data_IF_767250946209
#
_entry.id   IF_767250946209
#
_cell.length_a   1.000
_cell.length_b   1.000
_cell.length_c   1.000
_cell.angle_alpha   90.00
_cell.angle_beta   90.00
_cell.angle_gamma   90.00
#
_symmetry.space_group_name_H-M   'P 1'
#
loop_
_entity.id
_entity.type
_entity.pdbx_description
1 polymer ?
#
# COMPACT_ATOMS: atom_id res chain seq x y z
N UNK A 1 -12.55 2.47 8.88
CA UNK A 1 -12.16 3.72 8.02
C UNK A 1 -12.31 4.93 8.91
N UNK A 2 -13.63 5.18 9.68
CA UNK A 2 -13.75 6.40 10.14
C UNK A 2 -12.95 7.00 11.35
N UNK A 3 -11.92 5.72 12.08
CA UNK A 3 -10.91 6.11 13.14
C UNK A 3 -10.19 6.67 12.35
N UNK A 4 -9.59 8.11 12.61
CA UNK A 4 -8.27 8.50 12.02
C UNK A 4 -7.00 8.00 12.55
N UNK A 5 -5.98 8.16 11.50
CA UNK A 5 -4.89 7.73 12.16
C UNK A 5 -4.24 8.44 13.73
N UNK A 6 -4.27 9.46 13.33
CA UNK A 6 -3.97 10.16 14.61
C UNK A 6 -4.37 9.78 16.11
N UNK A 7 -5.93 9.14 16.04
CA UNK A 7 -6.42 8.88 17.42
C UNK A 7 -5.10 7.90 17.81
N UNK A 8 -5.17 6.51 16.92
CA UNK A 8 -4.45 5.48 17.05
C UNK A 8 -3.60 5.28 17.47
N UNK A 9 -2.34 6.77 16.96
CA UNK A 9 -1.23 6.82 16.73
C UNK A 9 -0.37 6.84 18.11
N UNK A 10 -0.91 7.22 18.93
CA UNK A 10 -0.06 7.39 20.66
C UNK A 10 -0.23 6.12 21.35
N UNK A 11 -1.82 5.59 21.31
CA UNK A 11 -1.45 4.31 22.08
C UNK A 11 -0.60 3.22 21.70
N UNK A 12 -0.67 3.09 19.99
CA UNK A 12 0.37 2.58 19.54
C UNK A 12 2.04 2.76 19.70
N UNK A 13 2.01 3.85 19.65
CA UNK A 13 3.57 4.32 19.85
C UNK A 13 3.89 4.01 21.25
N UNK A 14 3.23 4.47 22.09
CA UNK A 14 3.23 3.80 23.46
C UNK A 14 3.87 2.19 23.80
N UNK A 15 2.15 1.51 23.25
CA UNK A 15 2.71 0.10 22.92
C UNK A 15 4.10 -0.27 22.15
N UNK A 16 4.25 -0.19 20.85
CA UNK A 16 6.05 -0.16 20.39
C UNK A 16 6.99 0.05 21.68
N UNK A 17 6.92 1.32 22.08
CA UNK A 17 7.73 1.96 23.20
C UNK A 17 8.01 0.78 24.24
N UNK A 18 6.80 0.15 24.76
CA UNK A 18 6.92 -0.54 25.97
C UNK A 18 7.30 -1.94 25.50
N UNK A 19 7.42 -2.67 24.39
CA UNK A 19 7.55 -3.39 23.78
C UNK A 19 9.20 -3.59 23.18
N UNK A 20 9.84 -2.71 23.49
CA UNK A 20 11.35 -1.93 23.11
C UNK A 20 11.27 -2.02 21.60
N UNK A 21 10.18 -1.84 20.46
CA UNK A 21 10.16 -2.00 19.10
C UNK A 21 10.89 -0.80 18.09
N UNK A 22 10.60 0.25 19.45
CA UNK A 22 10.65 1.73 18.61
C UNK A 22 12.32 1.96 18.54
N UNK A 23 12.73 2.54 17.35
CA UNK A 23 14.17 2.69 16.55
C UNK A 23 14.29 1.04 15.77
N UNK A 24 12.80 0.66 15.26
CA UNK A 24 12.90 -0.57 14.27
C UNK A 24 12.13 -0.61 13.36
N UNK A 25 11.93 -1.22 12.59
CA UNK A 25 11.28 -1.04 11.16
C UNK A 25 9.74 -2.26 11.84
N UNK A 26 9.80 -2.48 12.79
CA UNK A 26 8.93 -3.67 13.48
C UNK A 26 7.78 -2.87 13.50
N UNK A 27 7.35 -1.54 14.18
CA UNK A 27 6.18 -0.98 13.94
C UNK A 27 5.71 -0.61 12.91
N UNK A 28 6.51 -0.69 11.63
CA UNK A 28 6.02 0.39 10.28
C UNK A 28 5.14 -1.02 9.74
N UNK A 29 5.73 -2.41 9.90
CA UNK A 29 5.50 -4.27 9.45
C UNK A 29 4.27 -4.25 10.15
N UNK A 30 4.60 -4.91 11.53
CA UNK A 30 3.52 -5.43 12.34
C UNK A 30 1.95 -4.83 12.01
N UNK A 31 1.62 -3.68 12.10
CA UNK A 31 0.39 -3.59 11.87
C UNK A 31 -0.32 -4.12 10.22
N UNK A 32 0.85 -3.75 9.79
CA UNK A 32 0.14 -4.40 8.10
C UNK A 32 -0.20 -6.05 8.03
N UNK A 33 0.64 -6.26 8.60
CA UNK A 33 0.46 -7.95 8.82
C UNK A 33 -0.74 -8.26 8.88
N UNK A 34 -1.62 -7.48 9.85
CA UNK A 34 -2.70 -8.43 10.30
C UNK A 34 -4.13 -7.71 9.15
N UNK A 35 -3.38 -7.47 7.95
CA UNK A 35 -4.77 -6.90 6.89
C UNK A 35 -4.51 -5.30 7.05
N UNK A 36 -5.14 -5.24 5.69
CA UNK A 36 -5.76 -3.61 5.42
C UNK A 36 -6.60 -3.84 4.89
N UNK A 37 -7.55 -2.40 6.14
CA UNK A 37 -9.25 -2.27 5.92
C UNK A 37 -9.79 -1.88 4.74
N UNK A 38 -8.99 -0.56 4.23
CA UNK A 38 -9.12 -0.72 3.35
C UNK A 38 -8.71 -1.44 1.47
N UNK A 39 -8.26 -2.63 1.85
CA UNK A 39 -7.58 -3.16 0.87
C UNK A 39 -8.94 -4.36 0.60
N UNK A 40 -9.36 -4.68 1.92
CA UNK A 40 -10.50 -5.38 2.15
C UNK A 40 -11.74 -5.20 1.81
N UNK A 41 -12.13 -4.37 2.05
CA UNK A 41 -13.20 -2.88 1.63
C UNK A 41 -13.47 -3.59 -0.18
N UNK A 42 -12.20 -2.68 -0.23
CA UNK A 42 -12.15 -2.79 -2.11
C UNK A 42 -12.18 -4.07 -2.78
N UNK A 43 -11.83 -5.14 -2.19
CA UNK A 43 -11.84 -6.88 -2.63
C UNK A 43 -13.36 -7.29 -2.66
N UNK A 44 -13.89 -6.43 -1.35
CA UNK A 44 -15.00 -7.05 -1.13
C UNK A 44 -16.11 -6.48 -2.21
N UNK A 45 -15.89 -5.69 -2.44
CA UNK A 45 -16.91 -4.67 -3.57
C UNK A 45 -16.77 -5.23 -5.03
N UNK A 46 -15.15 -5.15 -5.13
CA UNK A 46 -14.64 -5.36 -6.44
C UNK A 46 -15.75 -7.23 -6.73
N UNK A 47 -15.40 -7.89 -5.88
CA UNK A 47 -15.69 -9.86 -6.22
C UNK A 47 -17.14 -9.26 -5.98
N UNK A 48 -17.95 -8.86 -5.23
CA UNK A 48 -19.44 -8.30 -5.16
C UNK A 48 -19.97 -8.14 -6.77
N UNK A 49 -19.22 -6.73 -6.95
CA UNK A 49 -20.01 -6.41 -7.88
C UNK A 49 -19.26 -7.04 -9.93
N UNK A 50 -18.44 -7.04 -9.61
CA UNK A 50 -17.56 -7.55 -10.63
C UNK A 50 -17.34 -9.31 -11.04
N UNK A 51 -17.81 -10.28 -10.70
CA UNK A 51 -17.91 -11.31 -10.63
C UNK A 51 -19.65 -11.94 -10.72
N UNK A 52 -19.79 -12.49 -11.60
CA UNK A 52 -21.12 -12.71 -11.85
C UNK A 52 -21.60 -13.99 -11.11
N UNK A 53 -22.59 -13.73 -10.03
CA UNK A 53 -23.23 -15.16 -9.63
C UNK A 53 -23.44 -15.99 -9.94
N UNK A 54 -23.72 -16.24 -11.41
CA UNK A 54 -23.63 -17.50 -12.12
C UNK A 54 -23.17 -18.59 -12.51
N UNK A 55 -21.54 -17.86 -12.16
CA UNK A 55 -20.11 -18.42 -12.20
C UNK A 55 -20.06 -19.35 -11.00
N UNK A 56 -20.43 -18.83 -9.93
CA UNK A 56 -20.42 -18.99 -8.65
C UNK A 56 -21.25 -20.59 -8.31
N UNK A 57 -23.06 -20.01 -9.02
CA UNK A 57 -23.36 -21.14 -8.81
C UNK A 57 -23.47 -22.51 -9.68
N UNK A 58 -22.45 -22.60 -10.93
CA UNK A 58 -22.26 -23.06 -11.75
C UNK A 58 -21.10 -24.06 -10.79
N UNK A 59 -20.09 -23.23 -10.12
CA UNK A 59 -18.90 -23.77 -9.93
C UNK A 59 -20.07 -25.10 -8.56
N UNK A 60 -21.09 -24.30 -7.90
CA UNK A 60 -21.95 -25.06 -6.74
C UNK A 60 -22.08 -26.65 -7.25
N UNK A 61 -23.05 -26.02 -8.34
CA UNK A 61 -23.61 -27.38 -9.11
C UNK A 61 -22.42 -28.36 -9.46
N UNK A 62 -21.18 -27.98 -9.53
CA UNK A 62 -20.60 -29.38 -10.19
C UNK A 62 -19.67 -29.10 -9.16
N UNK A 63 -20.36 -29.33 -7.70
CA UNK A 63 -20.01 -30.46 -6.57
C UNK A 63 -18.51 -29.45 -5.41
N UNK A 64 -18.10 -27.97 -6.45
CA UNK A 64 -17.32 -27.29 -6.00
C UNK A 64 -17.66 -26.85 -4.19
N UNK A 65 -17.08 -26.83 -3.54
CA UNK A 65 -17.46 -26.35 -1.91
C UNK A 65 -16.51 -25.11 -2.14
N UNK A 66 -17.27 -23.80 -1.05
CA UNK A 66 -17.36 -22.30 -1.37
C UNK A 66 -15.64 -22.26 -1.21
N UNK A 67 -14.92 -22.87 -0.65
CA UNK A 67 -13.56 -22.49 -0.49
C UNK A 67 -12.88 -22.89 -1.59
N UNK A 68 -12.81 -24.03 -2.01
CA UNK A 68 -12.39 -24.50 -3.77
C UNK A 68 -12.68 -23.27 -4.72
N UNK A 69 -14.39 -22.97 -4.83
CA UNK A 69 -14.85 -22.26 -5.48
C UNK A 69 -14.29 -20.70 -5.39
N UNK A 70 -13.77 -20.41 -4.12
CA UNK A 70 -12.90 -18.62 -4.40
C UNK A 70 -11.43 -19.11 -4.97
N UNK A 71 -10.51 -20.32 -4.62
CA UNK A 71 -9.59 -20.19 -4.78
C UNK A 71 -9.45 -20.38 -6.85
N UNK A 72 -10.84 -21.38 -6.93
CA UNK A 72 -10.80 -21.44 -8.67
C UNK A 72 -11.32 -20.63 -9.30
N UNK A 73 -12.09 -19.97 -8.54
CA UNK A 73 -13.07 -19.00 -9.69
C UNK A 73 -13.04 -17.54 -9.38
N UNK A 74 -13.04 -17.38 -7.94
CA UNK A 74 -13.03 -15.50 -7.57
C UNK A 74 -11.82 -15.38 -7.28
N UNK A 75 -10.54 -16.06 -6.86
CA UNK A 75 -9.55 -15.07 -6.70
C UNK A 75 -9.12 -14.92 -8.01
N UNK A 76 -9.25 -15.69 -9.00
CA UNK A 76 -8.23 -15.62 -10.35
C UNK A 76 -9.03 -14.61 -11.13
N UNK A 77 -10.72 -14.23 -10.93
CA UNK A 77 -10.88 -13.34 -11.69
C UNK A 77 -10.92 -12.36 -10.60
N UNK A 78 -10.33 -12.28 -9.96
CA UNK A 78 -9.88 -10.72 -8.57
C UNK A 78 -8.22 -10.33 -8.89
N UNK A 79 -7.68 -11.39 -9.13
CA UNK A 79 -6.36 -10.80 -9.98
C UNK A 79 -5.82 -9.38 -10.44
N UNK A 80 -6.89 -8.59 -10.96
CA UNK A 80 -6.71 -7.48 -11.47
C UNK A 80 -6.45 -5.98 -10.76
N UNK A 81 -7.74 -6.55 -9.80
CA UNK A 81 -7.96 -5.48 -8.70
C UNK A 81 -6.92 -5.70 -7.66
N UNK A 82 -6.76 -7.02 -7.32
CA UNK A 82 -5.28 -7.54 -6.26
C UNK A 82 -4.18 -6.92 -6.92
N UNK A 83 -3.65 -6.91 -7.71
CA UNK A 83 -2.47 -6.29 -8.68
C UNK A 83 -2.46 -4.77 -8.30
N UNK A 84 -3.91 -4.31 -8.66
CA UNK A 84 -3.93 -2.48 -8.97
C UNK A 84 -3.68 -2.12 -7.33
N UNK A 85 -4.50 -3.13 -6.42
CA UNK A 85 -4.40 -2.84 -5.11
C UNK A 85 -2.99 -2.76 -4.45
N UNK A 86 -1.89 -3.85 -4.66
CA UNK A 86 -0.63 -3.91 -4.54
C UNK A 86 0.34 -2.45 -4.98
N UNK A 87 0.17 -2.13 -5.83
CA UNK A 87 0.45 -1.16 -6.71
C UNK A 87 0.36 0.10 -5.86
N UNK A 88 -1.29 0.32 -5.27
CA UNK A 88 -1.48 1.74 -4.30
C UNK A 88 -0.84 1.20 -3.11
N UNK A 89 -1.00 0.21 -2.57
CA UNK A 89 -0.42 0.03 -1.56
C UNK A 89 1.38 0.14 -1.10
N UNK A 90 1.77 0.11 -2.74
CA UNK A 90 3.54 0.15 -2.65
C UNK A 90 3.89 1.76 -2.69
N UNK A 91 2.88 2.60 -3.88
CA UNK A 91 2.90 3.83 -3.66
C UNK A 91 2.79 4.36 -2.12
N UNK A 92 1.25 3.95 -1.21
CA UNK A 92 1.82 4.73 -0.56
C UNK A 92 2.40 4.16 0.94
N UNK A 93 3.46 3.01 0.86
CA UNK A 93 4.42 2.76 2.02
C UNK A 93 5.47 3.59 1.18
N UNK A 94 6.11 3.12 -0.09
CA UNK A 94 6.91 3.97 -0.74
C UNK A 94 7.07 6.37 -0.19
N UNK A 95 6.06 6.34 -0.10
CA UNK A 95 5.75 7.55 -0.11
C UNK A 95 5.51 8.07 1.61
N UNK A 96 5.58 6.96 2.51
CA UNK A 96 4.92 7.55 3.66
C UNK A 96 6.68 8.04 4.51
N UNK A 97 5.81 9.11 4.99
CA UNK A 97 6.84 10.10 5.81
C UNK A 97 6.51 10.01 7.13
N UNK A 98 5.28 10.09 7.39
CA UNK A 98 4.75 10.26 9.03
C UNK A 98 5.28 8.44 9.39
N UNK A 99 4.54 7.92 9.42
CA UNK A 99 5.01 6.83 10.40
C UNK A 99 6.32 6.27 10.58
N UNK A 100 7.16 6.78 9.60
CA UNK A 100 8.43 6.49 9.73
C UNK A 100 9.28 7.56 10.33
N UNK A 101 8.44 8.63 10.29
CA UNK A 101 9.50 10.12 11.45
C UNK A 101 9.08 9.97 12.65
N UNK A 102 7.45 9.57 12.98
CA UNK A 102 7.34 8.84 14.43
C UNK A 102 8.68 7.80 15.28
N UNK A 103 8.74 6.80 14.82
CA UNK A 103 9.19 5.88 15.09
C UNK A 103 10.81 5.54 14.62
N UNK A 104 11.88 6.32 13.93
CA UNK A 104 12.60 6.24 13.18
C UNK A 104 13.64 7.54 13.85
N UNK A 105 14.30 7.66 14.83
CA UNK A 105 15.34 8.91 14.97
C UNK A 105 16.20 8.80 14.67
N UNK A 106 17.22 7.34 14.93
CA UNK A 106 18.67 7.35 14.58
C UNK A 106 18.74 7.61 12.90
N UNK A 107 19.98 8.31 12.36
CA UNK A 107 20.36 8.59 11.05
C UNK A 107 20.51 7.56 10.29
N UNK A 108 21.11 6.50 10.75
CA UNK A 108 21.29 5.30 9.82
C UNK A 108 20.16 4.37 9.39
N UNK A 109 19.17 4.53 10.21
CA UNK A 109 18.12 3.84 10.16
C UNK A 109 16.71 4.82 9.36
N UNK A 110 16.82 5.84 8.99
CA UNK A 110 15.64 6.59 8.28
C UNK A 110 15.15 5.87 6.57
N UNK A 111 13.98 5.99 6.57
CA UNK A 111 13.31 6.14 5.44
C UNK A 111 14.14 6.94 4.56
N UNK A 112 13.90 6.69 3.35
CA UNK A 112 14.41 7.82 2.03
C UNK A 112 13.59 9.19 2.35
N UNK A 113 12.30 8.93 2.51
CA UNK A 113 11.29 10.10 2.86
C UNK A 113 11.81 11.14 3.63
N UNK A 114 11.85 10.00 4.74
CA UNK A 114 12.59 11.21 6.03
C UNK A 114 13.93 11.41 5.95
N UNK A 115 14.53 10.62 5.14
CA UNK A 115 16.22 11.31 5.30
C UNK A 115 16.25 12.69 4.25
N UNK A 116 15.38 12.56 3.15
CA UNK A 116 15.40 13.75 2.53
C UNK A 116 14.89 15.00 3.07
N UNK A 117 13.34 15.11 3.80
CA UNK A 117 13.12 16.13 4.98
C UNK A 117 14.16 16.70 5.78
N UNK A 118 14.95 15.76 6.56
CA UNK A 118 16.26 16.23 7.02
C UNK A 118 16.99 17.45 6.47
N UNK A 119 17.27 16.77 4.93
CA UNK A 119 18.10 17.30 4.22
C UNK A 119 17.53 19.01 3.76
N UNK A 120 16.67 18.94 3.87
CA UNK A 120 15.40 20.02 3.16
C UNK A 120 15.49 20.83 4.49
N UNK A 121 15.48 20.59 5.63
CA UNK A 121 15.39 21.46 6.94
C UNK A 121 16.77 21.70 7.43
N UNK A 122 18.12 20.81 6.99
CA UNK A 122 19.33 21.14 7.07
C UNK A 122 19.55 22.19 5.95
N UNK A 123 18.86 22.59 5.13
CA UNK A 123 19.31 23.58 3.82
C UNK A 123 19.21 24.96 4.27
N UNK A 124 18.26 25.15 5.13
CA UNK A 124 18.28 26.18 5.33
C UNK A 124 19.57 26.88 6.75
N UNK A 125 20.05 25.74 7.27
CA UNK A 125 21.52 25.66 7.62
C UNK A 125 23.17 25.26 6.99
N UNK A 126 22.78 25.82 5.27
CA UNK A 126 24.01 25.77 4.35
C UNK A 126 24.16 24.17 3.41
N UNK A 127 22.99 23.38 3.36
CA UNK A 127 23.24 22.19 2.58
C UNK A 127 23.03 22.54 0.95
N UNK A 128 23.97 21.70 -0.05
CA UNK A 128 24.25 22.26 -0.75
C UNK A 128 22.32 21.62 -1.53
N UNK A 129 21.84 22.40 -2.22
CA UNK A 129 20.44 22.05 -3.10
C UNK A 129 20.90 21.25 -4.30
N UNK A 130 21.63 20.89 -4.75
CA UNK A 130 21.92 19.76 -5.60
C UNK A 130 21.87 18.01 -5.12
N UNK A 131 22.19 18.20 -4.01
CA UNK A 131 22.62 17.16 -3.21
C UNK A 131 20.68 16.52 -2.94
N UNK A 132 19.71 17.34 -2.42
CA UNK A 132 18.52 17.40 -1.98
C UNK A 132 18.05 16.97 -3.79
N UNK A 133 18.13 17.69 -4.43
CA UNK A 133 17.62 17.19 -5.77
C UNK A 133 18.20 15.93 -6.26
N UNK A 134 19.29 15.55 -6.14
CA UNK A 134 19.49 14.24 -6.65
C UNK A 134 18.75 12.78 -5.79
N UNK A 135 18.58 13.01 -4.24
CA UNK A 135 17.99 12.94 -3.61
C UNK A 135 16.57 12.30 -4.08
N UNK A 136 15.83 13.76 -4.47
CA UNK A 136 14.19 13.77 -5.16
C UNK A 136 14.38 12.98 -5.99
N UNK A 137 15.49 12.82 -7.13
CA UNK A 137 15.36 11.73 -8.60
C UNK A 137 15.36 10.89 -7.94
N UNK A 138 16.21 10.10 -7.40
CA UNK A 138 16.35 8.91 -6.40
C UNK A 138 14.99 8.37 -5.88
N UNK A 139 14.23 9.02 -5.22
CA UNK A 139 13.60 8.89 -4.84
C UNK A 139 12.06 8.34 -5.66
N UNK A 140 12.32 9.17 -7.04
CA UNK A 140 11.20 9.02 -8.08
C UNK A 140 11.51 7.84 -8.77
N UNK A 141 12.72 7.42 -8.96
CA UNK A 141 12.99 6.30 -9.70
C UNK A 141 12.54 4.93 -9.74
N UNK A 142 11.85 3.83 -8.23
CA UNK A 142 10.84 3.28 -7.90
C UNK A 142 9.29 3.30 -8.35
N UNK A 143 9.17 4.55 -7.97
CA UNK A 143 7.64 4.92 -8.83
C UNK A 143 7.37 4.76 -10.09
N UNK A 144 8.77 5.38 -11.12
CA UNK A 144 8.52 5.29 -12.48
C UNK A 144 8.46 4.18 -12.77
N UNK A 145 9.33 3.02 -12.15
CA UNK A 145 9.57 1.66 -13.14
C UNK A 145 8.64 1.26 -12.61
N UNK A 146 7.81 1.36 -11.82
CA UNK A 146 6.49 0.51 -11.54
C UNK A 146 5.39 1.34 -12.05
N UNK A 147 5.17 2.47 -12.64
CA UNK A 147 4.63 3.07 -13.44
C UNK A 147 4.85 2.38 -14.97
N UNK A 148 5.90 2.83 -15.48
CA UNK A 148 6.42 2.24 -16.78
C UNK A 148 5.74 0.59 -16.60
N UNK A 149 5.93 -0.34 -15.78
CA UNK A 149 5.84 -1.83 -15.51
C UNK A 149 4.35 -2.13 -16.04
N UNK A 150 3.49 -1.13 -14.91
CA UNK A 150 2.27 -1.45 -14.83
C UNK A 150 1.44 -0.69 -15.71
N UNK A 151 1.83 0.17 -16.68
CA UNK A 151 0.85 1.17 -17.12
C UNK A 151 -0.07 0.81 -18.23
N UNK A 152 -0.17 -0.35 -18.41
CA UNK A 152 -1.12 -1.22 -19.26
C UNK A 152 -2.33 -2.06 -18.59
N UNK A 153 -1.95 -2.24 -17.37
CA UNK A 153 -3.26 -2.87 -16.04
C UNK A 153 -4.01 -1.10 -16.33
N UNK A 154 -3.45 -0.44 -16.06
CA UNK A 154 -4.15 0.81 -15.62
C UNK A 154 -5.01 1.21 -17.42
N UNK A 155 -4.75 1.71 -18.50
CA UNK A 155 -4.97 1.65 -19.38
C UNK A 155 -6.53 0.73 -19.75
N UNK A 156 -5.99 -0.69 -18.97
CA UNK A 156 -7.18 -1.58 -19.70
C UNK A 156 -8.33 -0.99 -18.58
N UNK A 157 -8.38 -0.90 -17.16
CA UNK A 157 -9.18 -1.28 -16.06
C UNK A 157 -9.89 -0.05 -16.54
N UNK A 158 -9.32 1.42 -17.26
CA UNK A 158 -10.45 2.48 -17.34
C UNK A 158 -11.53 2.01 -18.75
N UNK A 159 -10.58 1.21 -19.44
CA UNK A 159 -11.16 1.45 -21.10
C UNK A 159 -12.71 0.43 -21.14
N UNK A 160 -12.56 -0.41 -19.67
CA UNK A 160 -13.32 -1.84 -19.23
C UNK A 160 -14.90 -0.70 -18.67
N UNK A 161 -14.37 0.18 -17.54
CA UNK A 161 -15.25 0.51 -17.10
C UNK A 161 -16.26 1.73 -18.42
N UNK A 162 -15.57 2.61 -19.12
CA UNK A 162 -16.31 3.38 -19.92
C UNK A 162 -16.53 2.71 -21.43
N UNK A 163 -17.15 1.18 -21.27
CA UNK A 163 -17.92 0.34 -22.02
C UNK A 163 -19.47 0.00 -21.46
N UNK A 164 -19.66 0.77 -20.70
CA UNK A 164 -20.61 0.26 -19.45
C UNK A 164 -21.96 1.67 -19.92
N UNK A 165 -21.45 2.35 -20.79
CA UNK A 165 -22.84 3.15 -20.92
C UNK A 165 -23.31 2.80 -21.99
#
# INVERSE_FOLDING_TARGET
MMVPYAAVMLPQYRAFQSAGLTETLWPLILPGLFGNVSMMFFLITYMKEGIPDALIEAAEIDGSSHIKTFFLVALPLSKPAIAAHAIFWFVGIWNDFFGPSIYLTDPKRLTLQVYLSTLLDANASGVDLPVIMAGAVLASLPMMIIFFAFQNFFINSIALSGMKE
#
